data_IF_597063656533
#
_entry.id   IF_597063656533
#
_cell.length_a   1.000
_cell.length_b   1.000
_cell.length_c   1.000
_cell.angle_alpha   90.00
_cell.angle_beta   90.00
_cell.angle_gamma   90.00
#
_symmetry.space_group_name_H-M   'P 1'
#
loop_
_entity.id
_entity.type
_entity.pdbx_description
1 polymer ?
#
# COMPACT_ATOMS: atom_id res chain seq x y z
N UNK A 1 -13.49 -2.50 -21.32
CA UNK A 1 -13.67 -4.29 -21.76
C UNK A 1 -14.50 -4.38 -21.78
N UNK A 2 -15.54 -4.81 -23.13
CA UNK A 2 -16.90 -5.73 -22.72
C UNK A 2 -17.44 -6.41 -21.68
N UNK A 3 -18.25 -6.20 -20.95
CA UNK A 3 -18.53 -7.52 -19.71
C UNK A 3 -18.74 -9.08 -20.55
N UNK A 4 -19.29 -9.53 -21.29
CA UNK A 4 -18.94 -10.72 -22.22
C UNK A 4 -17.61 -11.56 -22.51
N UNK A 5 -16.95 -9.96 -22.35
CA UNK A 5 -14.99 -10.53 -22.95
C UNK A 5 -14.67 -10.42 -21.84
N UNK A 6 -14.91 -10.33 -20.31
CA UNK A 6 -14.03 -10.29 -18.85
C UNK A 6 -13.23 -11.23 -18.72
N UNK A 7 -13.80 -12.79 -18.87
CA UNK A 7 -12.98 -13.59 -18.28
C UNK A 7 -11.72 -13.96 -19.89
N UNK A 8 -12.07 -13.98 -20.66
CA UNK A 8 -11.00 -13.82 -21.57
C UNK A 8 -9.89 -12.75 -21.71
N UNK A 9 -10.25 -11.75 -21.30
CA UNK A 9 -9.49 -10.22 -21.20
C UNK A 9 -8.81 -10.50 -19.82
N UNK A 10 -9.24 -11.61 -18.99
CA UNK A 10 -8.22 -11.77 -17.47
C UNK A 10 -7.67 -13.08 -17.56
N UNK A 11 -7.85 -14.10 -18.26
CA UNK A 11 -7.18 -14.95 -19.22
C UNK A 11 -5.95 -14.64 -19.40
N UNK A 12 -5.98 -13.60 -20.68
CA UNK A 12 -4.50 -12.92 -21.57
C UNK A 12 -3.75 -12.33 -20.51
N UNK A 13 -4.18 -11.83 -19.47
CA UNK A 13 -3.16 -11.47 -18.29
C UNK A 13 -2.68 -12.74 -17.46
N UNK A 14 -2.84 -14.15 -17.53
CA UNK A 14 -2.74 -15.03 -16.70
C UNK A 14 -3.39 -14.89 -15.63
N UNK A 15 -4.43 -14.16 -15.35
CA UNK A 15 -5.09 -14.16 -14.37
C UNK A 15 -6.74 -15.42 -14.86
N UNK A 16 -6.81 -16.27 -13.74
CA UNK A 16 -7.92 -17.38 -13.46
C UNK A 16 -8.58 -16.81 -13.00
N UNK A 17 -10.11 -17.51 -12.95
CA UNK A 17 -11.40 -16.51 -12.29
C UNK A 17 -12.01 -18.56 -12.34
N UNK A 18 -12.49 -18.51 -11.06
CA UNK A 18 -13.42 -19.74 -10.75
C UNK A 18 -14.57 -18.88 -11.12
N UNK A 19 -15.53 -19.95 -11.09
CA UNK A 19 -17.23 -19.83 -11.92
C UNK A 19 -17.72 -18.50 -10.55
N UNK A 20 -17.73 -19.13 -9.38
CA UNK A 20 -18.36 -17.95 -8.22
C UNK A 20 -17.46 -16.84 -8.64
N UNK A 21 -15.91 -16.71 -8.96
CA UNK A 21 -15.28 -15.32 -8.53
C UNK A 21 -15.85 -14.55 -9.55
N UNK A 22 -16.37 -14.89 -11.08
CA UNK A 22 -16.85 -14.59 -12.20
C UNK A 22 -18.17 -13.95 -11.88
N UNK A 23 -18.85 -14.74 -11.01
CA UNK A 23 -20.27 -14.05 -10.97
C UNK A 23 -20.29 -12.96 -9.70
N UNK A 24 -19.23 -13.10 -8.89
CA UNK A 24 -19.09 -12.12 -7.91
C UNK A 24 -18.41 -10.98 -8.72
N UNK A 25 -17.50 -10.87 -9.48
CA UNK A 25 -16.98 -9.64 -10.84
C UNK A 25 -17.82 -9.24 -11.11
N UNK A 26 -19.14 -9.59 -11.76
CA UNK A 26 -20.23 -9.25 -12.72
C UNK A 26 -21.03 -8.25 -11.53
N UNK A 27 -21.03 -8.76 -10.20
CA UNK A 27 -21.92 -7.30 -9.21
C UNK A 27 -21.06 -6.69 -8.87
N UNK A 28 -19.56 -6.20 -9.26
CA UNK A 28 -18.83 -5.42 -8.54
C UNK A 28 -18.58 -4.14 -9.12
N UNK A 29 -17.85 -3.83 -10.53
CA UNK A 29 -17.51 -2.96 -11.10
C UNK A 29 -18.49 -1.96 -11.62
N UNK A 30 -18.70 -0.73 -11.90
CA UNK A 30 -19.53 0.20 -12.13
C UNK A 30 -19.45 -0.47 -13.58
N UNK A 31 -20.85 -1.10 -14.44
CA UNK A 31 -21.02 -1.32 -15.67
C UNK A 31 -21.31 -0.13 -16.40
N UNK A 32 -20.63 0.42 -17.54
CA UNK A 32 -21.43 1.45 -17.86
C UNK A 32 -22.74 0.89 -18.80
N UNK A 33 -23.34 1.85 -18.77
CA UNK A 33 -25.13 1.93 -19.71
C UNK A 33 -24.71 1.11 -21.23
N UNK A 34 -23.63 0.76 -21.88
CA UNK A 34 -23.38 0.28 -23.31
C UNK A 34 -22.42 -1.32 -22.76
N UNK A 35 -22.70 -1.59 -21.17
CA UNK A 35 -22.25 -2.52 -21.27
C UNK A 35 -20.21 -3.03 -21.08
N UNK A 36 -20.28 -1.89 -20.73
CA UNK A 36 -18.40 -1.62 -20.65
C UNK A 36 -17.88 -1.68 -19.28
N UNK A 37 -16.72 -2.31 -18.62
CA UNK A 37 -16.09 -2.17 -17.69
C UNK A 37 -14.51 -0.97 -17.64
N UNK A 38 -14.62 -0.69 -17.05
CA UNK A 38 -12.75 0.31 -17.10
C UNK A 38 -12.14 -0.61 -16.69
N UNK A 39 -11.04 -1.02 -17.34
CA UNK A 39 -9.75 -1.87 -17.26
C UNK A 39 -8.92 -1.81 -15.56
N UNK A 40 -8.89 -0.29 -15.45
CA UNK A 40 -8.53 -0.39 -13.68
C UNK A 40 -9.88 -0.90 -13.25
N UNK A 41 -11.26 -0.06 -13.42
CA UNK A 41 -12.09 -0.86 -12.09
C UNK A 41 -12.05 -2.17 -12.13
N UNK A 42 -12.06 -2.86 -13.12
CA UNK A 42 -11.86 -4.07 -12.83
C UNK A 42 -10.73 -4.59 -12.85
N UNK A 43 -9.10 -4.02 -12.57
CA UNK A 43 -8.24 -5.19 -11.79
C UNK A 43 -8.23 -4.62 -10.33
N UNK A 44 -9.24 -3.38 -10.01
CA UNK A 44 -9.43 -2.82 -8.61
C UNK A 44 -10.42 -4.30 -7.80
N UNK A 45 -11.49 -4.56 -8.81
CA UNK A 45 -12.03 -5.48 -8.06
C UNK A 45 -11.31 -7.20 -8.19
N UNK A 46 -10.74 -7.53 -9.19
CA UNK A 46 -10.08 -8.70 -8.84
C UNK A 46 -8.97 -9.09 -8.25
N UNK A 47 -8.15 -7.71 -7.61
CA UNK A 47 -7.65 -7.83 -6.41
C UNK A 47 -7.77 -7.70 -4.92
N UNK A 48 -9.14 -7.59 -4.96
CA UNK A 48 -9.92 -8.07 -3.91
C UNK A 48 -10.31 -9.83 -3.57
N UNK A 49 -10.23 -10.11 -4.79
CA UNK A 49 -10.15 -11.72 -4.77
C UNK A 49 -8.81 -12.07 -4.39
N UNK A 50 -9.26 -13.56 -3.15
CA UNK A 50 -8.15 -14.37 -2.92
C UNK A 50 -7.25 -15.01 -3.76
N UNK A 51 -6.50 -15.03 -3.51
CA UNK A 51 -5.15 -16.41 -4.10
C UNK A 51 -5.00 -16.08 -6.29
N UNK A 52 -5.10 -14.93 -6.02
CA UNK A 52 -5.16 -14.87 -7.61
C UNK A 52 -3.38 -14.60 -7.77
N UNK A 53 -2.70 -15.75 -8.68
CA UNK A 53 -1.73 -15.79 -8.84
C UNK A 53 -0.80 -14.98 -9.94
N UNK A 54 -0.17 -14.90 -10.56
CA UNK A 54 0.17 -13.94 -12.13
C UNK A 54 1.87 -14.21 -12.17
N UNK A 55 1.98 -14.74 -13.36
CA UNK A 55 3.10 -15.18 -13.51
C UNK A 55 3.71 -13.53 -14.48
N UNK A 56 5.28 -13.17 -13.88
CA UNK A 56 6.09 -11.86 -14.10
C UNK A 56 6.18 -11.47 -15.29
N UNK A 57 5.87 -12.64 -16.76
CA UNK A 57 5.96 -11.76 -17.98
C UNK A 57 4.87 -11.52 -18.26
N UNK A 58 3.79 -11.76 -17.70
CA UNK A 58 2.24 -10.88 -17.38
C UNK A 58 2.12 -9.48 -16.85
N UNK A 59 3.09 -9.23 -15.88
CA UNK A 59 3.47 -7.81 -15.48
C UNK A 59 3.34 -6.94 -16.85
N UNK A 60 3.46 -6.56 -17.45
CA UNK A 60 3.46 -5.15 -18.74
C UNK A 60 2.25 -5.33 -18.62
N UNK A 61 1.17 -6.28 -19.12
CA UNK A 61 -0.40 -6.38 -19.60
C UNK A 61 -1.13 -5.73 -17.76
N UNK A 62 -0.42 -6.62 -16.51
CA UNK A 62 -1.50 -5.73 -15.74
C UNK A 62 -0.97 -4.48 -15.18
N UNK A 63 0.25 -3.93 -15.26
CA UNK A 63 0.42 -2.62 -15.18
C UNK A 63 0.11 -2.05 -15.88
N UNK A 64 -0.21 -1.85 -17.51
CA UNK A 64 -0.82 -1.20 -18.45
C UNK A 64 -2.66 -1.34 -18.12
N UNK A 65 -3.32 -1.68 -17.15
CA UNK A 65 -4.56 -1.41 -16.57
C UNK A 65 -4.28 -0.77 -15.72
N UNK A 66 -3.36 -0.54 -14.90
CA UNK A 66 -3.16 0.42 -13.47
C UNK A 66 -3.15 1.60 -14.17
N UNK A 67 -3.01 2.68 -13.59
CA UNK A 67 -2.61 3.91 -13.85
C UNK A 67 -1.26 4.32 -13.25
N UNK A 68 -0.48 3.33 -12.71
CA UNK A 68 0.98 3.81 -12.28
C UNK A 68 2.26 3.04 -13.84
N UNK A 69 2.58 4.47 -13.60
CA UNK A 69 3.49 4.64 -14.87
C UNK A 69 4.76 4.63 -14.20
N UNK A 70 5.83 3.52 -14.35
CA UNK A 70 7.33 3.06 -13.77
C UNK A 70 8.29 3.89 -14.79
N UNK A 71 9.44 4.31 -15.00
CA UNK A 71 10.42 4.48 -15.07
C UNK A 71 10.76 2.70 -15.29
N UNK A 72 11.88 2.66 -16.31
CA UNK A 72 12.62 1.59 -16.41
C UNK A 72 13.46 1.34 -15.63
N UNK A 73 13.93 1.85 -14.76
CA UNK A 73 14.67 1.46 -13.14
C UNK A 73 13.52 1.47 -11.98
N UNK A 74 12.67 1.80 -12.05
CA UNK A 74 11.30 1.66 -10.97
C UNK A 74 10.68 0.49 -11.28
N UNK A 75 10.82 -0.30 -12.71
CA UNK A 75 10.47 -1.56 -13.31
C UNK A 75 11.27 -2.29 -12.49
N UNK A 76 12.34 -2.71 -12.66
CA UNK A 76 13.70 -3.24 -12.60
C UNK A 76 13.22 -3.22 -10.83
N UNK A 77 13.53 -2.15 -10.07
CA UNK A 77 12.92 -1.69 -8.66
C UNK A 77 12.28 -2.49 -8.27
N UNK A 78 10.99 -2.78 -8.85
CA UNK A 78 9.52 -3.65 -8.60
C UNK A 78 9.79 -5.21 -8.60
N UNK A 79 10.58 -5.43 -9.73
CA UNK A 79 10.53 -6.70 -9.97
C UNK A 79 11.46 -7.51 -8.65
N UNK A 80 12.32 -6.93 -8.16
CA UNK A 80 13.92 -6.84 -7.50
C UNK A 80 13.34 -7.48 -6.26
N UNK A 81 12.17 -6.92 -5.53
CA UNK A 81 11.24 -6.56 -4.63
C UNK A 81 9.93 -7.47 -4.39
N UNK A 82 9.56 -8.12 -5.57
CA UNK A 82 8.33 -8.98 -5.38
C UNK A 82 9.25 -10.37 -5.27
N UNK A 83 8.10 -10.85 -4.26
CA UNK A 83 8.70 -12.54 -3.82
C UNK A 83 7.88 -13.27 -4.75
N UNK A 84 8.82 -13.71 -5.97
CA UNK A 84 8.91 -14.39 -6.92
C UNK A 84 9.26 -15.83 -6.28
N UNK A 85 7.92 -16.39 -6.87
CA UNK A 85 8.61 -18.00 -6.22
C UNK A 85 9.46 -18.99 -8.06
N UNK A 86 9.77 -20.22 -7.60
CA UNK A 86 10.23 -20.64 -8.52
C UNK A 86 10.33 -20.84 -9.97
N UNK A 87 8.76 -20.83 -10.16
CA UNK A 87 7.88 -21.03 -11.13
C UNK A 87 7.89 -19.60 -11.70
N UNK A 88 8.69 -18.62 -11.42
CA UNK A 88 8.25 -17.04 -11.89
C UNK A 88 6.92 -16.17 -11.22
N UNK A 89 6.32 -16.99 -10.00
CA UNK A 89 5.16 -16.32 -9.84
C UNK A 89 5.15 -15.92 -8.65
N UNK A 90 4.08 -14.75 -9.06
CA UNK A 90 3.73 -13.72 -7.72
C UNK A 90 2.10 -13.68 -7.29
N UNK A 91 1.66 -13.62 -6.21
CA UNK A 91 0.51 -13.26 -5.84
C UNK A 91 0.11 -12.00 -5.86
N UNK A 92 -0.95 -11.55 -7.09
CA UNK A 92 -1.41 -9.88 -7.74
C UNK A 92 -1.26 -9.39 -6.24
N UNK A 93 -2.00 -9.56 -5.38
CA UNK A 93 -2.20 -8.42 -3.86
C UNK A 93 -1.35 -8.22 -4.05
N UNK A 94 0.05 -8.58 -3.48
CA UNK A 94 1.34 -8.56 -3.15
C UNK A 94 2.27 -7.53 -4.05
N UNK A 95 1.75 -8.58 -5.41
CA UNK A 95 2.42 -7.06 -6.90
C UNK A 95 1.74 -6.32 -6.57
N UNK A 96 0.35 -5.91 -6.25
CA UNK A 96 -0.49 -4.31 -6.96
C UNK A 96 -0.16 -3.92 -5.67
N UNK A 97 0.02 -4.12 -4.14
CA UNK A 97 0.53 -3.59 -3.41
C UNK A 97 2.16 -2.87 -3.46
N UNK A 98 3.13 -3.39 -3.90
CA UNK A 98 4.65 -3.38 -3.96
C UNK A 98 4.61 -2.57 -4.85
N UNK A 99 3.71 -2.42 -6.16
CA UNK A 99 3.82 -1.51 -7.25
C UNK A 99 3.16 -0.20 -6.86
N UNK A 100 2.28 0.28 -5.88
CA UNK A 100 1.65 1.20 -5.24
C UNK A 100 2.66 2.31 -4.78
N UNK A 101 3.71 1.53 -4.34
CA UNK A 101 4.92 1.81 -3.38
C UNK A 101 5.73 2.80 -4.36
N UNK A 102 5.87 2.16 -5.74
CA UNK A 102 6.39 3.76 -7.03
C UNK A 102 5.58 4.53 -7.09
N UNK A 103 4.46 5.05 -6.82
CA UNK A 103 3.80 6.20 -7.14
C UNK A 103 3.80 7.36 -5.92
N UNK A 104 3.43 8.66 -6.58
CA UNK A 104 3.28 9.77 -6.12
C UNK A 104 4.51 10.83 -6.02
N UNK A 105 4.89 11.59 -5.11
CA UNK A 105 5.69 12.68 -4.83
C UNK A 105 6.98 11.90 -4.79
N UNK A 106 8.39 11.70 -5.64
CA UNK A 106 9.54 11.57 -5.55
C UNK A 106 10.51 12.30 -4.63
N UNK A 107 11.28 12.00 -4.23
CA UNK A 107 12.59 12.64 -2.87
C UNK A 107 13.41 12.70 -3.06
N UNK A 108 14.54 13.60 -3.15
CA UNK A 108 16.23 13.27 -3.48
C UNK A 108 17.05 12.69 -2.47
N UNK A 109 17.45 11.59 -2.42
CA UNK A 109 18.15 10.69 -1.13
C UNK A 109 18.61 11.75 -0.20
N UNK A 110 19.24 12.94 -0.68
CA UNK A 110 19.92 14.31 0.49
C UNK A 110 19.04 14.81 1.32
N UNK A 111 18.30 14.89 0.77
CA UNK A 111 16.22 15.47 1.31
C UNK A 111 15.74 14.57 2.21
N UNK A 112 15.68 12.84 2.43
CA UNK A 112 15.31 12.30 2.98
C UNK A 112 15.20 12.41 4.76
N UNK A 113 16.43 12.97 5.55
CA UNK A 113 16.26 13.06 6.78
C UNK A 113 15.29 14.37 7.08
N UNK A 114 15.45 15.52 5.61
CA UNK A 114 14.79 16.51 6.14
C UNK A 114 13.02 16.27 6.22
N UNK A 115 13.18 15.61 5.01
CA UNK A 115 11.32 15.01 4.42
C UNK A 115 10.27 14.35 5.81
N UNK A 116 11.30 12.95 6.40
CA UNK A 116 11.22 12.55 7.67
C UNK A 116 11.07 13.50 9.12
N UNK A 117 11.71 14.17 8.93
CA UNK A 117 11.75 15.45 10.08
C UNK A 117 10.33 16.30 10.44
N UNK A 118 10.41 16.69 8.72
CA UNK A 118 8.69 17.80 8.72
C UNK A 118 7.77 16.41 8.57
N UNK A 119 7.63 15.11 8.33
CA UNK A 119 6.43 14.53 8.67
C UNK A 119 6.69 14.30 10.27
N UNK A 120 7.27 14.27 11.03
CA UNK A 120 7.38 14.04 12.45
C UNK A 120 8.30 12.94 12.66
N UNK A 121 9.03 12.22 11.96
CA UNK A 121 9.63 10.81 12.15
C UNK A 121 10.86 11.54 12.73
N UNK A 122 11.38 10.75 13.09
CA UNK A 122 12.78 11.01 14.06
C UNK A 122 13.32 9.47 14.46
N UNK A 123 14.87 9.24 13.30
CA UNK A 123 15.50 8.16 13.08
C UNK A 123 16.75 8.63 13.75
N UNK A 124 17.30 8.22 14.32
CA UNK A 124 19.14 7.41 14.67
C UNK A 124 19.97 7.41 13.57
N UNK A 125 21.44 7.62 14.29
CA UNK A 125 21.66 7.22 12.73
C UNK A 125 21.73 6.53 12.49
N UNK A 126 22.47 5.45 13.11
CA UNK A 126 22.00 3.81 13.03
C UNK A 126 20.92 3.55 11.93
N UNK A 127 19.38 3.78 12.77
CA UNK A 127 18.17 3.64 12.05
C UNK A 127 18.36 4.06 10.71
N UNK A 128 18.74 5.50 10.04
CA UNK A 128 19.10 6.29 8.93
C UNK A 128 19.86 5.70 8.00
N UNK A 129 20.87 5.05 8.23
CA UNK A 129 21.90 4.17 8.12
C UNK A 129 21.26 2.67 7.18
N UNK A 130 20.48 2.61 8.54
CA UNK A 130 19.44 0.79 7.98
C UNK A 130 18.46 1.57 7.18
N UNK A 131 18.13 2.69 6.85
CA UNK A 131 17.27 2.83 6.04
C UNK A 131 17.66 3.08 4.68
N UNK A 132 18.84 3.54 4.54
CA UNK A 132 19.47 3.69 3.27
C UNK A 132 20.02 2.43 2.79
N UNK A 133 20.29 1.52 3.37
CA UNK A 133 21.09 0.14 3.46
C UNK A 133 19.57 -0.43 2.83
N UNK A 134 18.44 -0.21 3.11
CA UNK A 134 17.27 -0.98 2.91
C UNK A 134 16.83 -0.22 1.44
N UNK A 135 16.93 1.24 1.11
CA UNK A 135 16.63 1.37 -0.22
C UNK A 135 17.96 1.72 -1.29
N UNK A 136 19.01 1.36 -1.14
CA UNK A 136 20.46 1.32 -1.92
C UNK A 136 19.86 0.05 -2.98
N UNK A 137 18.95 -1.09 -2.42
CA UNK A 137 18.47 -1.43 -3.83
C UNK A 137 18.00 -1.44 -5.25
N UNK A 138 17.09 -0.18 -4.68
CA UNK A 138 16.40 1.04 -5.30
C UNK A 138 17.42 1.53 -6.94
N UNK A 139 18.29 1.98 -6.51
CA UNK A 139 19.50 2.74 -7.30
C UNK A 139 18.97 3.91 -7.67
N UNK A 140 18.14 4.31 -7.42
CA UNK A 140 17.49 5.79 -7.80
C UNK A 140 17.78 7.16 -7.27
N UNK A 141 18.25 8.08 -7.59
CA UNK A 141 18.81 9.07 -6.90
C UNK A 141 17.44 10.17 -6.21
N UNK A 142 16.91 10.10 -6.81
CA UNK A 142 15.16 9.81 -5.72
C UNK A 142 14.20 8.82 -5.74
N UNK A 143 13.58 8.95 -4.55
CA UNK A 143 12.70 7.85 -3.98
C UNK A 143 11.17 8.25 -4.18
N UNK A 144 10.46 7.68 -4.41
CA UNK A 144 9.08 7.94 -3.77
C UNK A 144 8.54 7.63 -2.30
N UNK A 145 7.99 8.86 -2.25
CA UNK A 145 7.41 9.30 -0.74
C UNK A 145 6.70 7.81 0.14
N UNK A 146 5.63 7.28 -0.94
CA UNK A 146 5.21 5.89 -0.25
C UNK A 146 6.14 4.68 -0.14
N UNK A 147 7.56 4.82 -1.16
CA UNK A 147 8.22 3.48 -0.95
C UNK A 147 9.12 3.85 0.43
N UNK A 148 9.41 4.83 0.38
CA UNK A 148 10.09 5.70 2.29
C UNK A 148 9.18 5.03 3.48
N UNK A 149 8.02 5.79 2.97
CA UNK A 149 7.01 5.33 4.45
C UNK A 149 6.97 3.62 4.43
N UNK A 150 6.93 2.19 3.34
CA UNK A 150 6.89 1.18 3.48
C UNK A 150 8.25 0.78 4.10
N UNK A 151 9.38 1.17 4.11
CA UNK A 151 10.76 0.96 4.58
C UNK A 151 10.66 1.61 6.08
N UNK A 152 10.52 2.66 6.14
CA UNK A 152 10.52 3.34 7.66
C UNK A 152 9.35 2.10 8.51
N UNK A 153 8.13 1.81 8.03
CA UNK A 153 7.58 0.73 8.66
C UNK A 153 8.19 -0.56 9.03
N UNK A 154 8.94 -0.92 8.43
CA UNK A 154 10.02 -2.33 8.35
C UNK A 154 10.94 -1.71 9.45
N UNK A 155 11.32 -0.81 9.84
CA UNK A 155 12.22 -0.03 11.05
C UNK A 155 11.60 -0.33 12.25
N UNK A 156 12.40 -0.94 13.18
CA UNK A 156 11.84 -1.19 14.69
C UNK A 156 12.19 0.28 15.46
N UNK A 157 12.82 0.92 15.15
CA UNK A 157 13.32 2.25 16.29
C UNK A 157 12.88 3.31 15.86
N UNK A 158 12.16 4.05 14.70
CA UNK A 158 11.49 5.21 14.38
C UNK A 158 10.66 5.60 15.44
N UNK A 159 11.08 7.04 16.32
CA UNK A 159 10.08 7.37 17.00
C UNK A 159 9.40 8.42 16.38
N UNK A 160 8.12 8.92 16.57
CA UNK A 160 7.04 9.55 15.77
C UNK A 160 7.21 11.26 17.02
N UNK A 161 7.12 12.24 16.70
CA UNK A 161 6.93 13.75 17.56
C UNK A 161 5.37 13.42 17.28
N UNK A 162 5.02 14.14 18.83
CA UNK A 162 3.10 14.44 18.77
C UNK A 162 2.39 14.93 17.56
N UNK A 163 2.71 15.69 16.90
CA UNK A 163 2.34 15.63 15.32
C UNK A 163 2.35 14.60 14.60
N UNK A 164 1.51 13.45 15.13
CA UNK A 164 1.06 12.27 14.52
C UNK A 164 0.11 12.64 13.44
N UNK A 165 -0.57 13.51 13.57
CA UNK A 165 -1.84 13.50 11.89
C UNK A 165 -0.88 14.59 10.47
N UNK A 166 -0.15 14.46 11.01
CA UNK A 166 0.58 14.67 9.51
C UNK A 166 1.15 13.68 8.66
N UNK A 167 1.69 13.17 9.69
CA UNK A 167 2.51 11.49 9.61
C UNK A 167 1.32 10.52 9.03
N UNK A 168 0.47 10.55 9.42
CA UNK A 168 -1.13 9.94 9.02
C UNK A 168 -1.83 10.25 8.01
N UNK A 169 -1.44 11.40 7.71
CA UNK A 169 -2.18 11.96 6.46
C UNK A 169 -1.13 11.70 5.08
N UNK A 170 0.21 11.42 5.74
CA UNK A 170 1.24 11.33 4.61
C UNK A 170 1.11 9.79 4.56
N UNK A 171 0.61 8.79 5.13
CA UNK A 171 0.48 7.13 4.94
C UNK A 171 -0.70 7.22 4.47
N UNK A 172 -1.55 8.43 4.17
CA UNK A 172 -3.15 7.51 3.62
C UNK A 172 -3.92 6.97 4.94
N UNK A 173 -4.10 7.15 5.75
CA UNK A 173 -4.55 6.77 7.49
C UNK A 173 -5.72 8.33 7.51
N UNK A 174 -6.81 8.29 7.42
CA UNK A 174 -7.61 9.11 7.71
C UNK A 174 -8.52 8.76 9.52
N UNK A 175 -8.01 9.85 10.19
CA UNK A 175 -8.40 9.57 11.80
C UNK A 175 -9.36 10.76 11.80
N UNK A 176 -10.29 10.49 12.60
CA UNK A 176 -11.54 11.31 13.10
C UNK A 176 -10.90 11.46 14.57
N UNK A 177 -11.46 13.02 14.99
CA UNK A 177 -11.15 14.01 16.21
C UNK A 177 -11.25 13.03 17.12
N UNK A 178 -12.01 12.14 17.15
CA UNK A 178 -12.62 11.20 18.34
C UNK A 178 -11.52 9.97 18.53
N UNK A 179 -10.77 9.68 17.70
CA UNK A 179 -10.36 8.16 17.65
C UNK A 179 -8.82 9.14 17.32
N UNK A 180 -8.36 10.48 17.48
CA UNK A 180 -7.65 11.35 17.49
C UNK A 180 -6.84 11.02 19.02
N UNK A 181 -8.23 11.56 19.74
CA UNK A 181 -8.07 11.85 21.08
C UNK A 181 -7.93 10.81 21.92
N UNK A 182 -9.04 9.49 21.24
CA UNK A 182 -8.69 8.50 22.49
C UNK A 182 -6.79 7.48 22.03
N UNK A 183 -6.08 8.07 20.54
CA UNK A 183 -4.94 7.85 20.51
C UNK A 183 -3.54 8.48 21.41
N UNK A 184 -4.28 9.96 21.67
CA UNK A 184 -3.47 10.59 22.68
C UNK A 184 -3.24 10.16 24.06
N UNK A 185 -4.16 9.46 24.54
CA UNK A 185 -4.93 9.08 26.02
C UNK A 185 -4.04 7.97 25.87
N UNK A 186 -4.16 6.64 25.09
CA UNK A 186 -3.19 5.44 24.82
C UNK A 186 -1.95 5.59 24.54
N UNK A 187 -1.53 6.66 24.16
CA UNK A 187 0.33 7.06 23.70
C UNK A 187 0.95 7.32 25.10
N UNK A 188 1.57 6.64 25.66
CA UNK A 188 2.36 7.18 26.87
C UNK A 188 3.25 8.33 26.09
N UNK A 189 3.57 9.55 26.05
CA UNK A 189 4.47 10.50 25.56
C UNK A 189 6.00 10.06 26.58
N UNK A 190 6.53 10.01 26.56
CA UNK A 190 8.29 10.21 27.23
C UNK A 190 8.58 11.47 27.50
N UNK A 191 9.16 12.27 28.27
CA UNK A 191 9.47 13.63 28.76
C UNK A 191 9.79 14.09 27.42
N UNK A 192 10.16 13.25 26.04
CA UNK A 192 10.63 14.45 24.93
C UNK A 192 9.09 14.11 24.25
N UNK A 193 8.27 13.89 24.70
CA UNK A 193 6.92 14.09 23.62
C UNK A 193 6.56 13.00 22.10
N UNK A 194 7.55 12.44 22.61
CA UNK A 194 7.87 10.90 21.16
C UNK A 194 6.84 9.87 21.69
N UNK A 195 6.50 8.75 20.86
CA UNK A 195 6.07 7.44 21.00
C UNK A 195 6.97 6.48 19.71
N UNK A 196 7.26 5.00 20.24
CA UNK A 196 7.34 4.47 18.99
C UNK A 196 7.04 4.38 18.07
N UNK A 197 6.93 4.15 16.21
CA UNK A 197 5.99 4.39 15.40
C UNK A 197 5.05 2.74 15.35
N UNK A 198 6.17 1.92 15.66
CA UNK A 198 5.25 0.94 15.68
C UNK A 198 3.93 0.64 17.20
N UNK A 199 4.25 1.28 18.48
CA UNK A 199 3.16 1.29 19.32
C UNK A 199 2.35 1.89 18.69
N UNK A 200 2.59 3.55 18.06
CA UNK A 200 1.48 4.04 17.03
C UNK A 200 0.71 3.35 16.36
N UNK A 201 1.52 2.27 15.66
CA UNK A 201 0.57 2.06 13.89
C UNK A 201 0.12 0.61 14.88
N UNK A 202 0.40 0.16 16.31
CA UNK A 202 -0.57 -0.99 16.65
C UNK A 202 -1.95 -0.58 17.44
N UNK A 203 -1.28 0.66 18.38
CA UNK A 203 -2.99 1.67 18.65
C UNK A 203 -3.82 2.36 17.90
N UNK A 204 -3.37 2.65 16.93
CA UNK A 204 -4.10 2.68 15.59
C UNK A 204 -5.26 1.47 15.18
N UNK A 205 -4.29 0.64 15.46
CA UNK A 205 -4.61 -0.66 14.61
C UNK A 205 -5.92 -0.98 15.88
N UNK A 206 -5.66 -1.14 16.90
CA UNK A 206 -6.71 -1.15 18.12
C UNK A 206 -8.00 -0.18 18.33
N UNK A 207 -7.61 1.06 18.13
CA UNK A 207 -8.71 2.10 18.12
C UNK A 207 -9.93 1.79 16.86
N UNK A 208 -9.05 1.15 15.49
CA UNK A 208 -9.93 1.05 14.48
C UNK A 208 -10.93 -0.14 14.22
N UNK A 209 -9.95 -1.25 14.75
CA UNK A 209 -10.80 -2.22 15.25
C UNK A 209 -11.90 -2.21 15.86
N UNK A 210 -11.94 -1.96 16.69
CA UNK A 210 -13.08 -0.85 17.79
C UNK A 210 -14.05 -0.26 17.63
N UNK A 211 -13.70 0.99 16.27
CA UNK A 211 -14.67 0.94 15.95
C UNK A 211 -15.47 0.76 15.02
N UNK A 212 -14.68 -0.27 14.14
CA UNK A 212 -15.59 -1.47 13.25
C UNK A 212 -16.68 -2.59 14.18
N UNK A 213 -16.15 -2.83 15.60
CA UNK A 213 -16.77 -3.73 15.98
C UNK A 213 -17.84 -2.74 16.47
N UNK A 214 -17.98 -2.13 17.03
CA UNK A 214 -19.17 -0.87 17.49
C UNK A 214 -19.99 -0.64 16.30
N UNK A 215 -19.69 -0.47 14.96
CA UNK A 215 -20.55 -0.46 14.14
C UNK A 215 -21.20 -1.93 13.95
N UNK A 216 -20.93 -2.95 14.18
CA UNK A 216 -21.40 -4.85 13.95
C UNK A 216 -22.28 -4.67 14.97
N UNK A 217 -22.28 -4.42 16.13
CA UNK A 217 -23.15 -4.36 17.32
C UNK A 217 -24.50 -3.30 16.90
N UNK A 218 -24.28 -2.10 16.48
CA UNK A 218 -25.51 -1.55 16.23
C UNK A 218 -26.32 -1.66 15.19
N UNK A 219 -25.86 -2.52 13.77
CA UNK A 219 -26.45 -3.32 12.75
C UNK A 219 -27.29 -4.60 13.23
N UNK A 220 -27.11 -5.16 14.22
CA UNK A 220 -27.55 -6.24 14.62
C UNK A 220 -29.03 -6.16 15.76
N UNK A 221 -28.93 -5.01 15.81
CA UNK A 221 -30.06 -4.78 17.28
C UNK A 221 -31.31 -3.88 16.47
#
# INVERSE_FOLDING_TARGET
>A
VKVKNLKTALENKGITLREKEHVTLLKSPPISKDGMVYKKSLLDSVVLLKGKKVHICNLPMIMGSTNINLEKEEYEGLINHLPIDENEIVDLNVLMDEAKTFTGEKVAVSNLNSVMRKMGLMLTNEEFKELLEKLSVYNVGKIHKSRLLKVVKELKGPRVKIKVKSLLESMGIRIKDEELEELMIQLPTNGDRTVGLNDLMDTISHIKAKGMMSLHNLMIT
#
